data_IF_552797692065
#
_entry.id   IF_552797692065
#
_cell.length_a   1.000
_cell.length_b   1.000
_cell.length_c   1.000
_cell.angle_alpha   90.00
_cell.angle_beta   90.00
_cell.angle_gamma   90.00
#
_symmetry.space_group_name_H-M   'P 1'
#
loop_
_entity.id
_entity.type
_entity.pdbx_description
1 polymer ?
#
# COMPACT_ATOMS: atom_id res chain seq x y z
N UNK A 1 5.32 20.91 -19.70
CA UNK A 1 4.53 19.53 -19.63
C UNK A 1 5.09 18.81 -18.41
N UNK A 2 4.39 18.02 -17.78
CA UNK A 2 4.02 18.00 -16.72
C UNK A 2 5.67 17.23 -15.79
N UNK A 3 6.58 16.53 -16.76
CA UNK A 3 7.50 15.99 -16.03
C UNK A 3 6.78 14.54 -15.37
N UNK A 4 7.92 13.61 -15.53
CA UNK A 4 8.11 12.45 -15.39
C UNK A 4 7.76 12.23 -13.65
N UNK A 5 8.34 13.30 -12.85
CA UNK A 5 8.25 13.12 -11.61
C UNK A 5 6.81 13.73 -10.92
N UNK A 6 6.20 14.29 -11.74
CA UNK A 6 4.96 14.98 -10.94
C UNK A 6 3.92 13.51 -11.31
N UNK A 7 3.56 12.87 -12.70
CA UNK A 7 2.71 11.97 -12.86
C UNK A 7 2.85 10.95 -12.22
N UNK A 8 4.62 10.73 -11.70
CA UNK A 8 4.98 9.39 -10.80
C UNK A 8 4.16 9.67 -9.50
N UNK A 9 4.72 11.13 -8.69
CA UNK A 9 3.69 11.18 -7.63
C UNK A 9 2.35 10.77 -7.28
N UNK A 10 1.38 11.58 -8.59
CA UNK A 10 0.22 11.55 -8.61
C UNK A 10 -0.60 9.78 -8.87
N UNK A 11 0.29 9.31 -8.83
CA UNK A 11 0.47 7.79 -9.15
C UNK A 11 0.89 6.99 -8.13
N UNK A 12 1.72 7.39 -7.10
CA UNK A 12 2.13 6.86 -6.15
C UNK A 12 1.14 6.69 -5.12
N UNK A 13 0.52 8.65 -5.24
CA UNK A 13 -0.60 8.98 -3.90
C UNK A 13 -1.43 8.25 -3.74
N UNK A 14 -2.06 7.92 -5.07
CA UNK A 14 -3.17 7.16 -5.27
C UNK A 14 -2.80 5.82 -5.00
N UNK A 15 -1.92 4.74 -5.49
CA UNK A 15 -1.68 3.59 -5.19
C UNK A 15 -1.45 3.91 -2.80
N UNK A 16 -0.81 4.84 -2.81
CA UNK A 16 -0.73 4.70 -1.14
C UNK A 16 -1.98 4.78 -0.31
N UNK A 17 -3.15 5.59 -1.08
CA UNK A 17 -4.57 5.50 -0.52
C UNK A 17 -4.96 4.30 -0.54
N UNK A 18 -5.16 3.44 -1.59
CA UNK A 18 -5.22 2.06 -1.40
C UNK A 18 -4.65 1.53 -0.50
N UNK A 19 -3.19 0.95 -0.98
CA UNK A 19 -2.67 0.37 0.41
C UNK A 19 -3.13 0.58 2.02
N UNK A 20 -3.16 2.15 2.23
CA UNK A 20 -3.69 2.63 3.21
C UNK A 20 -4.77 1.71 3.67
N UNK A 21 -5.69 1.89 2.81
CA UNK A 21 -6.81 1.33 3.20
C UNK A 21 -6.88 -0.43 3.02
N UNK A 22 -6.24 -1.12 2.58
CA UNK A 22 -6.54 -2.27 2.67
C UNK A 22 -5.59 -2.41 4.09
N UNK A 23 -4.38 -2.28 4.40
CA UNK A 23 -3.98 -2.04 5.69
C UNK A 23 -4.67 -1.76 7.08
N UNK A 24 -5.57 -0.86 6.99
CA UNK A 24 -6.47 -0.48 7.78
C UNK A 24 -7.70 -1.82 7.90
N UNK A 25 -7.94 -2.31 6.89
CA UNK A 25 -9.01 -3.21 6.64
C UNK A 25 -8.49 -4.67 7.48
N UNK A 26 -7.46 -4.94 7.12
CA UNK A 26 -6.61 -5.69 7.89
C UNK A 26 -6.36 -5.97 9.09
N UNK A 27 -5.84 -4.25 9.69
CA UNK A 27 -6.40 -4.24 10.97
C UNK A 27 -7.37 -5.09 11.57
N UNK A 28 -8.41 -3.80 11.55
CA UNK A 28 -9.85 -3.90 11.91
C UNK A 28 -9.81 -5.44 11.47
N UNK A 29 -9.58 -6.05 10.87
CA UNK A 29 -10.40 -7.59 11.23
C UNK A 29 -10.02 -8.71 12.08
N UNK A 30 -8.73 -8.02 12.94
CA UNK A 30 -7.88 -8.79 13.53
C UNK A 30 -8.19 -8.39 14.74
N UNK A 31 -9.06 -7.13 14.95
CA UNK A 31 -9.26 -6.59 16.60
C UNK A 31 -8.79 -5.34 16.77
N UNK A 32 -7.94 -4.75 15.70
CA UNK A 32 -6.46 -3.91 16.38
C UNK A 32 -7.27 -2.14 15.42
N UNK A 33 -7.09 -1.39 16.64
CA UNK A 33 -7.22 -0.08 16.59
C UNK A 33 -6.22 0.47 15.45
N UNK A 34 -6.60 0.69 13.59
CA UNK A 34 -5.32 1.30 12.76
C UNK A 34 -5.17 2.53 13.72
N UNK A 35 -5.79 3.24 15.12
CA UNK A 35 -5.39 4.62 14.96
C UNK A 35 -3.99 4.55 16.20
N UNK A 36 -4.08 3.34 17.11
CA UNK A 36 -2.59 3.06 18.25
C UNK A 36 -1.60 2.66 17.03
N UNK A 37 -0.23 3.55 17.04
CA UNK A 37 0.93 3.36 16.55
C UNK A 37 1.49 2.13 17.80
N UNK A 38 2.06 1.40 16.95
CA UNK A 38 3.05 0.22 17.14
C UNK A 38 4.32 0.44 17.04
N UNK A 39 4.68 1.66 16.10
CA UNK A 39 5.80 1.90 16.00
C UNK A 39 6.39 3.27 15.81
N UNK A 40 5.24 3.90 15.71
CA UNK A 40 5.05 5.50 15.38
C UNK A 40 4.58 5.80 16.99
N UNK A 41 4.34 7.46 17.26
CA UNK A 41 3.81 8.02 18.36
C UNK A 41 1.89 8.02 18.01
N UNK A 42 0.96 7.88 19.02
CA UNK A 42 0.16 7.82 19.10
C UNK A 42 0.00 9.33 18.66
N UNK A 43 -1.02 9.35 17.67
CA UNK A 43 -1.34 10.76 16.75
C UNK A 43 -2.86 11.04 16.73
N UNK A 44 -3.46 12.04 17.44
CA UNK A 44 -4.99 11.88 17.45
C UNK A 44 -5.37 12.16 16.05
N UNK A 45 -6.32 11.33 15.48
CA UNK A 45 -7.26 11.26 14.46
C UNK A 45 -5.62 10.71 12.79
N UNK A 46 -4.90 10.03 13.81
CA UNK A 46 -4.11 9.55 12.29
C UNK A 46 -4.12 7.72 12.64
N UNK A 47 -4.23 6.75 11.78
CA UNK A 47 -4.24 5.77 11.16
C UNK A 47 -2.50 5.12 11.91
N UNK A 48 -2.34 5.44 13.21
CA UNK A 48 -0.63 5.07 13.28
C UNK A 48 -0.17 3.38 12.77
N UNK A 49 -1.03 2.82 13.18
CA UNK A 49 -1.11 1.07 13.01
C UNK A 49 -0.73 1.18 11.48
N UNK A 50 -2.10 1.57 10.90
CA UNK A 50 -1.84 1.62 9.12
C UNK A 50 -0.91 1.76 8.60
N UNK A 51 -0.33 3.02 9.14
CA UNK A 51 0.98 3.62 8.82
C UNK A 51 1.95 2.53 8.68
N UNK A 52 2.44 2.15 10.12
CA UNK A 52 3.39 1.54 9.79
C UNK A 52 3.39 0.28 9.03
N UNK A 53 1.88 -0.69 9.20
CA UNK A 53 1.97 -1.71 8.39
C UNK A 53 2.11 -1.26 6.72
N UNK A 54 1.68 0.15 6.45
CA UNK A 54 1.84 0.27 4.90
C UNK A 54 2.96 0.24 4.62
N UNK A 55 3.84 1.15 5.08
CA UNK A 55 5.55 0.70 5.24
C UNK A 55 6.34 -0.05 4.83
N UNK A 56 5.61 -1.76 5.02
CA UNK A 56 6.40 -2.62 4.75
C UNK A 56 5.66 -3.08 3.10
N UNK A 57 4.54 -2.38 2.75
CA UNK A 57 4.09 -3.20 1.48
C UNK A 57 4.47 -2.07 0.54
N UNK A 58 4.82 -0.49 1.07
CA UNK A 58 4.98 0.94 0.00
C UNK A 58 5.91 0.23 -1.21
N UNK A 59 6.88 -0.13 -0.90
CA UNK A 59 7.98 -0.74 -1.95
C UNK A 59 7.11 -1.38 -2.69
N UNK A 60 6.72 -2.58 -2.74
CA UNK A 60 6.15 -3.57 -3.71
C UNK A 60 4.48 -3.13 -4.33
N UNK A 61 4.09 -2.42 -3.39
CA UNK A 61 2.50 -2.20 -3.58
C UNK A 61 2.16 -0.90 -4.33
N UNK A 62 3.27 -0.31 -4.04
CA UNK A 62 2.97 2.07 -4.59
C UNK A 62 4.23 1.61 -5.33
N UNK A 63 5.43 1.71 -4.76
CA UNK A 63 6.37 2.59 -5.42
C UNK A 63 6.82 1.86 -6.84
N UNK A 64 6.89 0.43 -6.30
CA UNK A 64 7.18 -0.56 -7.99
C UNK A 64 6.09 -0.54 -8.98
N UNK A 65 4.92 -0.36 -8.05
CA UNK A 65 3.55 -0.44 -9.40
C UNK A 65 3.65 0.67 -9.85
N UNK A 66 3.77 1.98 -8.74
CA UNK A 66 3.81 3.35 -9.89
C UNK A 66 4.59 3.14 -11.25
N UNK A 67 6.09 2.71 -10.87
CA UNK A 67 7.20 2.91 -12.38
C UNK A 67 6.29 1.86 -13.47
N UNK A 68 6.20 0.75 -12.65
CA UNK A 68 5.58 -0.29 -13.74
C UNK A 68 4.76 0.31 -14.69
N UNK A 69 3.77 1.58 -14.28
CA UNK A 69 2.42 1.73 -15.10
C UNK A 69 3.25 2.97 -15.93
N UNK A 70 4.20 3.39 -15.74
CA UNK A 70 4.91 4.48 -16.29
C UNK A 70 5.94 3.87 -17.14
N UNK A 71 6.54 3.02 -17.40
CA UNK A 71 7.60 2.63 -17.90
C UNK A 71 7.18 1.78 -19.10
N UNK A 72 6.00 1.21 -18.62
CA UNK A 72 4.83 0.35 -19.66
C UNK A 72 3.92 1.34 -20.23
N UNK A 73 4.20 2.63 -20.30
CA UNK A 73 3.50 3.15 -21.00
C UNK A 73 1.72 3.19 -20.75
N UNK A 74 1.26 2.48 -19.75
CA UNK A 74 -0.16 2.71 -19.46
C UNK A 74 -0.99 3.66 -19.29
N UNK A 75 0.27 4.88 -18.74
CA UNK A 75 -0.58 5.74 -18.14
C UNK A 75 0.80 6.75 -18.42
N UNK A 76 0.08 7.99 -19.99
CA UNK A 76 0.83 8.97 -20.30
C UNK A 76 0.34 10.38 -19.67
N UNK A 77 0.88 11.34 -20.64
CA UNK A 77 0.32 12.97 -20.27
C UNK A 77 -1.39 13.16 -20.39
N UNK A 78 -2.07 12.02 -21.02
CA UNK A 78 -3.30 12.56 -21.47
C UNK A 78 -4.22 12.23 -20.12
N UNK A 79 -3.47 10.89 -19.28
CA UNK A 79 -3.99 10.47 -18.27
C UNK A 79 -4.43 11.47 -16.79
N UNK A 80 -3.48 12.86 -17.05
CA UNK A 80 -3.51 13.41 -15.96
C UNK A 80 -3.83 14.93 -16.10
N UNK A 81 -4.65 15.49 -14.97
CA UNK A 81 -4.98 16.61 -15.10
C UNK A 81 -4.22 17.80 -14.78
N UNK A 82 -4.02 18.81 -15.48
CA UNK A 82 -3.16 20.18 -14.57
C UNK A 82 -4.48 21.18 -13.72
N UNK A 83 -4.51 21.34 -12.93
CA UNK A 83 -5.59 22.39 -11.89
C UNK A 83 -5.17 23.67 -11.72
N UNK A 84 -6.28 24.58 -11.39
CA UNK A 84 -5.81 25.86 -11.86
C UNK A 84 -4.42 26.58 -10.87
N UNK A 85 -4.45 25.69 -9.24
CA UNK A 85 -3.16 25.75 -8.78
C UNK A 85 -2.09 24.81 -8.82
N UNK A 86 -1.70 24.05 -9.49
CA UNK A 86 -0.85 23.63 -9.88
C UNK A 86 -0.82 22.09 -9.71
N UNK A 87 -1.95 21.45 -9.44
CA UNK A 87 -2.02 20.23 -9.03
C UNK A 87 -1.91 19.27 -9.86
N UNK A 88 -1.88 18.10 -9.94
CA UNK A 88 -1.99 16.86 -10.96
C UNK A 88 -2.62 15.92 -10.41
N UNK A 89 -4.16 15.63 -11.11
CA UNK A 89 -4.61 14.82 -10.93
C UNK A 89 -4.85 13.92 -12.07
N UNK A 90 -4.96 12.65 -11.38
CA UNK A 90 -5.43 11.54 -12.76
C UNK A 90 -6.97 11.85 -12.85
N UNK A 91 -7.20 11.61 -14.22
CA UNK A 91 -8.13 11.46 -15.14
C UNK A 91 -9.10 10.11 -14.07
N UNK A 92 -10.56 10.23 -14.34
CA UNK A 92 -11.48 8.98 -14.05
C UNK A 92 -11.33 8.07 -14.65
N UNK A 93 -10.83 7.83 -15.90
CA UNK A 93 -10.35 6.61 -16.57
C UNK A 93 -9.38 6.23 -16.28
N UNK A 94 -8.30 6.98 -15.42
CA UNK A 94 -6.79 7.03 -15.41
C UNK A 94 -7.11 6.08 -14.15
N UNK A 95 -7.79 6.85 -13.32
CA UNK A 95 -7.83 5.95 -11.79
C UNK A 95 -8.47 4.61 -11.73
N UNK A 96 -9.41 4.27 -13.25
CA UNK A 96 -9.46 3.03 -12.79
C UNK A 96 -8.72 1.97 -13.58
N UNK A 97 -7.65 2.59 -14.43
CA UNK A 97 -6.23 1.91 -14.52
C UNK A 97 -5.54 1.56 -13.32
N UNK A 98 -5.58 2.26 -12.33
CA UNK A 98 -4.50 2.46 -11.51
C UNK A 98 -5.26 1.50 -10.99
N UNK A 99 -6.45 1.56 -10.27
CA UNK A 99 -7.17 0.27 -9.91
C UNK A 99 -7.49 -1.03 -9.87
N UNK A 100 -7.21 -1.05 -11.53
CA UNK A 100 -6.94 -2.45 -12.23
C UNK A 100 -5.58 -2.82 -11.92
N UNK A 101 -4.52 -2.31 -12.21
CA UNK A 101 -3.32 -2.60 -11.80
C UNK A 101 -2.83 -3.36 -10.93
N UNK A 102 -3.72 -1.99 -9.13
CA UNK A 102 -3.54 -2.80 -8.49
C UNK A 102 -4.02 -3.99 -8.01
N UNK A 103 -5.42 -4.01 -8.45
CA UNK A 103 -5.86 -5.41 -8.17
C UNK A 103 -5.30 -6.66 -8.33
N UNK A 104 -4.65 -6.73 -9.85
CA UNK A 104 -3.77 -7.57 -10.58
C UNK A 104 -2.72 -8.01 -9.85
N UNK A 105 -2.14 -6.62 -9.38
CA UNK A 105 -0.88 -6.92 -8.63
C UNK A 105 -0.90 -7.79 -7.18
N UNK A 106 -2.14 -7.61 -6.60
CA UNK A 106 -3.04 -8.08 -5.56
C UNK A 106 -2.86 -9.55 -5.48
N UNK A 107 -3.33 -10.22 -6.95
CA UNK A 107 -3.31 -11.59 -7.24
C UNK A 107 -1.90 -11.96 -7.41
N UNK A 108 -1.17 -11.57 -8.18
CA UNK A 108 -0.03 -12.24 -7.71
C UNK A 108 0.92 -12.72 -6.37
N UNK A 109 1.35 -14.10 -6.89
CA UNK A 109 1.80 -14.98 -5.46
C UNK A 109 3.16 -14.79 -5.27
N UNK A 110 3.67 -14.42 -4.07
CA UNK A 110 5.22 -14.19 -3.10
C UNK A 110 5.22 -15.03 -2.16
N UNK A 111 6.14 -15.63 -2.02
CA UNK A 111 6.54 -16.61 -0.46
C UNK A 111 6.76 -15.67 0.39
N UNK A 112 5.75 -15.84 1.45
CA UNK A 112 6.67 -15.37 2.89
C UNK A 112 7.11 -15.96 3.32
N UNK A 113 8.74 -15.26 3.86
CA UNK A 113 9.78 -15.96 4.49
C UNK A 113 9.37 -16.78 5.90
N UNK A 114 8.48 -16.24 6.97
CA UNK A 114 8.46 -16.53 7.85
C UNK A 114 7.50 -17.96 8.20
N UNK A 115 6.51 -17.49 7.09
CA UNK A 115 5.50 -18.82 7.31
C UNK A 115 5.73 -19.84 5.83
N UNK A 116 6.81 -19.10 5.22
CA UNK A 116 7.32 -20.40 4.01
C UNK A 116 6.02 -21.11 3.43
N UNK A 117 5.37 -19.99 3.15
CA UNK A 117 4.08 -20.65 2.10
C UNK A 117 4.31 -19.51 1.02
N UNK A 118 3.41 -19.62 -0.25
CA UNK A 118 3.13 -18.86 -1.16
C UNK A 118 1.66 -18.21 -1.04
N UNK A 119 1.49 -16.85 -1.42
CA UNK A 119 -0.05 -16.87 -0.96
C UNK A 119 0.38 -15.12 -2.02
N UNK A 120 -1.33 -14.91 -2.35
CA UNK A 120 -1.61 -13.58 -3.06
C UNK A 120 -0.64 -12.78 -2.03
N UNK A 121 -0.56 -11.45 -2.81
CA UNK A 121 0.51 -10.32 -2.40
C UNK A 121 -0.94 -9.61 -1.60
N UNK A 122 -2.10 -9.91 -2.29
CA UNK A 122 -3.27 -8.91 -1.42
C UNK A 122 -3.44 -9.27 0.24
N UNK A 123 -3.24 -10.53 0.24
CA UNK A 123 -3.12 -11.41 1.57
C UNK A 123 -2.27 -10.94 3.00
N UNK A 124 -0.97 -10.56 1.86
CA UNK A 124 0.22 -10.39 2.66
C UNK A 124 -0.36 -9.10 3.97
N UNK A 125 -1.35 -7.91 4.14
CA UNK A 125 -1.34 -7.22 4.71
C UNK A 125 -2.05 -8.00 5.72
N UNK A 126 -3.08 -8.86 5.62
CA UNK A 126 -4.03 -9.72 6.71
C UNK A 126 -3.38 -10.92 7.39
N UNK A 127 -2.32 -11.39 7.11
CA UNK A 127 -1.14 -12.15 7.68
C UNK A 127 -0.53 -10.99 8.35
N UNK A 128 0.35 -10.19 8.38
CA UNK A 128 0.57 -9.47 9.13
C UNK A 128 0.24 -9.12 10.40
N UNK A 129 -1.01 -8.76 9.65
CA UNK A 129 -2.15 -7.64 11.09
C UNK A 129 -2.32 -8.79 11.94
N UNK A 130 -2.50 -10.20 11.53
CA UNK A 130 -2.58 -11.55 12.57
C UNK A 130 -0.98 -11.82 13.54
N UNK A 131 -0.06 -11.51 12.92
CA UNK A 131 1.02 -11.68 13.55
C UNK A 131 1.52 -10.40 14.32
N UNK A 132 0.84 -9.29 14.01
CA UNK A 132 1.31 -8.42 15.36
C UNK A 132 0.21 -9.01 16.50
N UNK A 133 -1.12 -9.40 15.94
CA UNK A 133 -1.96 -9.20 17.33
C UNK A 133 -1.74 -10.58 17.84
N UNK A 134 -0.96 -11.90 17.35
CA UNK A 134 -0.32 -12.52 18.34
C UNK A 134 0.74 -11.85 18.85
N UNK A 135 1.61 -10.80 18.59
CA UNK A 135 3.14 -10.60 19.08
C UNK A 135 2.26 -9.81 20.36
N UNK A 136 1.51 -8.78 19.89
CA UNK A 136 0.94 -7.80 20.98
C UNK A 136 -0.06 -8.82 22.46
N UNK A 137 -0.38 -10.06 21.79
CA UNK A 137 -1.52 -10.92 22.86
C UNK A 137 0.08 -11.76 23.16
N UNK A 138 0.82 -11.75 23.17
CA UNK A 138 2.21 -12.70 24.01
C UNK A 138 2.59 -13.82 23.08
N UNK A 139 1.64 -14.31 22.32
CA UNK A 139 1.85 -15.37 21.81
C UNK A 139 2.53 -15.46 20.61
N UNK A 140 3.39 -14.56 20.37
CA UNK A 140 4.43 -14.59 19.43
C UNK A 140 5.83 -13.55 20.06
N UNK A 141 7.10 -14.07 20.33
CA UNK A 141 8.26 -13.44 20.99
C UNK A 141 8.57 -11.93 19.98
N UNK A 142 8.55 -12.07 18.92
CA UNK A 142 8.92 -11.62 18.19
C UNK A 142 8.06 -10.82 16.60
N UNK A 143 7.53 -9.77 16.37
CA UNK A 143 6.83 -10.00 15.36
C UNK A 143 7.88 -9.41 13.65
N UNK A 144 7.70 -10.53 13.45
CA UNK A 144 8.59 -10.61 11.69
C UNK A 144 8.07 -9.37 10.64
N UNK A 145 8.81 -8.70 10.59
CA UNK A 145 8.16 -7.58 9.60
C UNK A 145 8.46 -8.26 7.96
N UNK A 146 7.65 -7.85 7.38
CA UNK A 146 7.64 -8.33 5.70
C UNK A 146 8.68 -7.51 4.88
N UNK A 147 9.70 -8.11 4.55
CA UNK A 147 10.39 -7.57 4.06
C UNK A 147 10.68 -8.02 2.85
N UNK A 148 10.14 -7.09 1.64
CA UNK A 148 10.44 -7.42 0.00
C UNK A 148 11.50 -6.84 -0.29
N UNK A 149 12.28 -7.85 -1.08
CA UNK A 149 13.36 -7.56 -1.86
C UNK A 149 13.51 -7.13 -3.49
#
# INVERSE_FOLDING_TARGET
>A
SLGLVGSEMCIRDSLYTLVTHDCRSALESVGLDPAVGFLHRDRPGRPSLALDLLEEFRPLLADRLALSLINRKQLGERDFQIMDNGAVLLTEASRKTVLTAYQERKREQLRHAFIEEKAAIGLFPFIQAQMLARHLRGDLDAYPPFLWK
#
